data_IF_130913841313
#
_entry.id   IF_130913841313
#
_cell.length_a   1.000
_cell.length_b   1.000
_cell.length_c   1.000
_cell.angle_alpha   90.00
_cell.angle_beta   90.00
_cell.angle_gamma   90.00
#
_symmetry.space_group_name_H-M   'P 1'
#
loop_
_entity.id
_entity.type
_entity.pdbx_description
1 polymer ?
#
# COMPACT_ATOMS: atom_id res chain seq x y z
N UNK A 1 3.45 3.82 24.60
CA UNK A 1 3.83 5.24 24.59
C UNK A 1 2.95 5.84 23.09
N UNK A 2 3.23 4.98 21.76
CA UNK A 2 2.61 4.89 20.25
C UNK A 2 1.41 4.75 20.03
N UNK A 3 0.54 3.79 20.96
CA UNK A 3 -0.79 3.09 21.09
C UNK A 3 -1.86 4.28 21.10
N UNK A 4 -3.00 3.15 20.61
CA UNK A 4 -3.08 1.78 20.02
C UNK A 4 -2.44 0.90 19.43
N UNK A 5 -2.00 0.17 19.21
CA UNK A 5 -1.16 -0.62 18.31
C UNK A 5 -1.73 -1.06 17.20
N UNK A 6 -2.88 -1.87 17.23
CA UNK A 6 -3.96 -2.87 16.07
C UNK A 6 -4.58 -1.44 15.45
N UNK A 7 -4.98 -1.58 14.06
CA UNK A 7 -4.80 -1.08 13.11
C UNK A 7 -6.80 -0.65 13.44
N UNK A 8 -7.49 -1.89 13.71
CA UNK A 8 -8.68 -1.58 14.35
C UNK A 8 -9.02 -1.14 14.96
N UNK A 9 -8.45 -0.61 15.81
CA UNK A 9 -8.32 -0.10 17.28
C UNK A 9 -7.94 1.58 16.70
N UNK A 10 -7.58 2.00 15.53
CA UNK A 10 -6.62 3.37 15.34
C UNK A 10 -8.16 4.04 14.32
N UNK A 11 -8.85 3.38 13.76
CA UNK A 11 -10.11 4.64 13.02
C UNK A 11 -9.91 6.07 13.18
N UNK A 12 -10.10 6.15 14.47
CA UNK A 12 -10.32 7.54 15.22
C UNK A 12 -8.71 8.59 14.60
N UNK A 13 -7.48 7.96 14.49
CA UNK A 13 -6.45 8.40 14.18
C UNK A 13 -6.40 9.09 12.74
N UNK A 14 -6.90 7.89 12.00
CA UNK A 14 -6.74 8.00 10.34
C UNK A 14 -7.63 8.41 9.61
N UNK A 15 -8.90 9.06 10.36
CA UNK A 15 -9.51 9.62 9.77
C UNK A 15 -9.69 11.36 9.56
N UNK A 16 -8.99 12.08 10.77
CA UNK A 16 -8.58 13.18 10.53
C UNK A 16 -7.60 13.34 9.18
N UNK A 17 -6.66 13.03 9.49
CA UNK A 17 -5.76 12.99 8.47
C UNK A 17 -6.01 12.58 6.84
N UNK A 18 -7.20 11.57 6.95
CA UNK A 18 -8.16 11.98 5.60
C UNK A 18 -8.49 12.55 5.29
N UNK A 19 -9.04 12.93 6.28
CA UNK A 19 -9.90 14.43 5.76
C UNK A 19 -9.07 15.86 5.52
N UNK A 20 -7.97 15.63 5.95
CA UNK A 20 -7.31 16.56 5.58
C UNK A 20 -6.33 16.70 3.95
N UNK A 21 -5.93 15.31 3.66
CA UNK A 21 -5.65 14.91 1.92
C UNK A 21 -6.97 15.41 1.72
N UNK A 22 -8.66 15.16 1.87
CA UNK A 22 -9.73 15.38 1.24
C UNK A 22 -9.72 16.84 0.95
N UNK A 23 -9.72 18.14 2.24
CA UNK A 23 -9.32 19.58 1.85
C UNK A 23 -8.23 19.68 1.18
N UNK A 24 -7.45 19.26 0.78
CA UNK A 24 -6.43 19.67 0.35
C UNK A 24 -5.97 19.35 -1.15
N UNK A 25 -7.16 18.62 -1.54
CA UNK A 25 -7.01 18.13 -2.97
C UNK A 25 -6.03 16.78 -3.31
N UNK A 26 -5.51 16.30 -1.97
CA UNK A 26 -4.87 15.32 -2.90
C UNK A 26 -5.45 14.05 -2.17
N UNK A 27 -6.52 14.26 -2.18
CA UNK A 27 -7.45 12.89 -2.31
C UNK A 27 -8.73 13.00 -2.62
N UNK A 28 -9.93 12.49 -2.88
CA UNK A 28 -11.15 12.62 -3.18
C UNK A 28 -12.37 11.20 -3.14
N UNK A 29 -13.34 12.00 -3.01
CA UNK A 29 -14.60 10.71 -2.99
C UNK A 29 -14.98 10.01 -4.55
N UNK A 30 -14.40 8.34 -4.34
CA UNK A 30 -14.73 7.67 -5.96
C UNK A 30 -15.96 6.56 -5.41
N UNK A 31 -17.09 6.23 -6.12
CA UNK A 31 -18.20 6.30 -6.05
C UNK A 31 -18.48 4.62 -7.57
N UNK A 32 -17.41 4.40 -8.11
CA UNK A 32 -17.24 3.55 -9.14
C UNK A 32 -17.28 2.11 -8.23
N UNK A 33 -18.85 1.18 -9.03
CA UNK A 33 -18.77 0.00 -8.21
C UNK A 33 -17.66 -0.90 -8.87
N UNK A 34 -17.76 -2.33 -8.59
CA UNK A 34 -16.37 -3.56 -8.78
C UNK A 34 -16.87 -3.89 -10.12
N UNK A 35 -18.39 -3.57 -10.69
CA UNK A 35 -18.96 -4.02 -11.97
C UNK A 35 -17.94 -2.94 -13.21
N UNK A 36 -18.05 -1.63 -13.13
CA UNK A 36 -17.70 -0.12 -13.54
C UNK A 36 -15.72 -0.80 -13.59
N UNK A 37 -15.60 -0.76 -12.34
CA UNK A 37 -13.81 -1.07 -12.29
C UNK A 37 -13.50 -2.17 -13.17
N UNK A 38 -14.06 -3.35 -12.76
CA UNK A 38 -14.04 -4.58 -14.11
C UNK A 38 -14.06 -3.96 -15.81
N UNK A 39 -14.91 -3.73 -15.70
CA UNK A 39 -15.20 -3.35 -17.09
C UNK A 39 -14.38 -2.70 -18.01
N UNK A 40 -13.89 -1.05 -17.23
CA UNK A 40 -12.73 -0.34 -17.58
C UNK A 40 -11.23 -1.24 -17.21
N UNK A 41 -11.26 -2.37 -16.25
CA UNK A 41 -9.69 -2.97 -17.20
C UNK A 41 -9.88 -3.81 -17.79
N UNK A 42 -10.81 -4.20 -18.32
CA UNK A 42 -11.13 -5.22 -19.37
C UNK A 42 -11.13 -5.03 -20.49
N UNK A 43 -11.57 -3.36 -20.65
CA UNK A 43 -11.30 -2.49 -21.90
C UNK A 43 -10.19 -1.68 -21.81
N UNK A 44 -9.41 -1.87 -21.16
CA UNK A 44 -7.76 -1.67 -20.91
C UNK A 44 -7.03 -2.78 -21.77
N UNK A 45 -6.64 -4.02 -21.16
CA UNK A 45 -6.52 -5.05 -21.75
C UNK A 45 -6.43 -5.34 -22.66
N UNK A 46 -7.48 -5.30 -23.30
CA UNK A 46 -8.54 -5.48 -25.18
C UNK A 46 -7.29 -4.42 -25.62
N UNK A 47 -7.27 -3.25 -25.29
CA UNK A 47 -6.24 -2.47 -25.82
C UNK A 47 -4.68 -2.50 -26.08
N UNK A 48 -4.15 -3.13 -25.17
CA UNK A 48 -3.07 -3.84 -24.82
C UNK A 48 -2.54 -2.50 -23.49
N UNK A 49 -3.13 -1.91 -23.11
CA UNK A 49 -2.66 -1.44 -22.12
C UNK A 49 -3.03 -1.89 -20.77
N UNK A 50 -1.83 -1.30 -19.79
CA UNK A 50 -1.63 -2.02 -18.38
C UNK A 50 -3.09 -1.44 -17.53
N UNK A 51 -3.87 -1.87 -16.90
CA UNK A 51 -5.16 -1.85 -15.99
C UNK A 51 -4.45 -1.00 -15.16
N UNK A 52 -5.33 0.29 -14.82
CA UNK A 52 -5.37 1.64 -14.05
C UNK A 52 -6.52 2.16 -13.93
N UNK A 53 -6.97 3.10 -13.15
CA UNK A 53 -7.83 3.72 -12.49
C UNK A 53 -7.93 4.50 -13.15
N UNK A 54 -8.77 5.22 -14.47
CA UNK A 54 -8.60 6.28 -15.48
C UNK A 54 -9.02 7.47 -14.00
N UNK A 55 -9.36 7.80 -13.55
CA UNK A 55 -9.77 8.96 -12.60
C UNK A 55 -11.07 9.63 -12.66
N UNK A 56 -12.47 8.23 -13.36
CA UNK A 56 -13.84 9.01 -13.36
C UNK A 56 -14.30 9.86 -12.37
N UNK A 57 -13.79 9.56 -10.94
CA UNK A 57 -14.60 10.62 -9.85
C UNK A 57 -13.64 11.47 -9.30
N UNK A 58 -12.13 11.72 -10.35
CA UNK A 58 -11.36 12.67 -9.95
C UNK A 58 -11.97 14.33 -9.69
N UNK A 59 -12.97 13.75 -10.58
CA UNK A 59 -12.92 15.40 -10.57
C UNK A 59 -14.89 16.13 -10.81
N UNK A 60 -15.58 15.07 -10.04
CA UNK A 60 -16.69 15.26 -9.95
C UNK A 60 -17.19 16.67 -8.58
N UNK A 61 -18.41 17.49 -9.20
CA UNK A 61 -18.27 18.36 -8.68
C UNK A 61 -19.18 18.37 -7.29
N UNK A 62 -19.28 19.20 -6.45
CA UNK A 62 -19.75 18.98 -5.21
C UNK A 62 -21.71 18.30 -5.36
N UNK A 63 -22.28 19.12 -6.43
CA UNK A 63 -23.72 18.58 -6.82
C UNK A 63 -23.97 17.44 -7.53
N UNK A 64 -22.68 16.69 -8.57
CA UNK A 64 -22.76 15.11 -8.53
C UNK A 64 -22.31 14.35 -7.66
N UNK A 65 -21.79 14.61 -6.63
CA UNK A 65 -21.42 13.82 -5.69
C UNK A 65 -22.60 13.85 -4.93
N UNK A 66 -23.50 14.76 -4.68
CA UNK A 66 -24.51 14.82 -3.54
C UNK A 66 -25.38 13.57 -4.25
N UNK A 67 -25.58 14.56 -5.80
CA UNK A 67 -26.43 13.08 -6.78
C UNK A 67 -26.04 11.77 -6.94
N UNK A 68 -25.36 10.83 -5.95
CA UNK A 68 -24.49 9.93 -6.38
C UNK A 68 -24.31 9.09 -4.63
N UNK A 69 -24.54 10.30 -3.73
CA UNK A 69 -24.67 9.81 -2.38
C UNK A 69 -26.42 9.89 -2.25
N UNK A 70 -27.04 10.68 -2.95
CA UNK A 70 -29.10 10.52 -2.89
C UNK A 70 -29.04 9.27 -3.81
N UNK A 71 -28.50 8.80 -4.17
CA UNK A 71 -28.73 7.39 -4.89
C UNK A 71 -28.08 6.03 -4.11
N UNK A 72 -27.83 6.25 -2.80
CA UNK A 72 -27.38 5.25 -2.17
C UNK A 72 -25.75 4.89 -2.23
N UNK A 73 -24.92 5.17 -3.31
CA UNK A 73 -23.64 5.15 -3.61
C UNK A 73 -22.94 5.76 -1.66
N UNK A 74 -21.99 4.62 -1.16
CA UNK A 74 -21.25 4.84 0.02
C UNK A 74 -19.92 4.84 -1.10
N UNK A 75 -18.99 6.26 -1.37
CA UNK A 75 -17.82 6.14 -1.46
C UNK A 75 -17.19 5.50 -0.49
N UNK A 76 -15.95 5.37 -1.72
CA UNK A 76 -14.57 4.92 -1.46
C UNK A 76 -13.11 6.17 -1.53
N UNK A 77 -12.54 6.21 -0.49
CA UNK A 77 -11.42 7.45 -1.11
C UNK A 77 -10.63 7.39 -1.68
N UNK A 78 -10.17 8.28 -2.40
CA UNK A 78 -8.97 7.71 -3.28
C UNK A 78 -7.94 8.57 -3.18
N UNK A 79 -6.75 8.17 -3.21
CA UNK A 79 -5.16 9.46 -3.12
C UNK A 79 -5.15 9.82 -4.92
N UNK A 80 -5.04 11.09 -4.59
CA UNK A 80 -4.69 11.19 -5.72
C UNK A 80 -2.95 11.66 -6.53
N UNK A 81 -2.69 10.64 -7.49
CA UNK A 81 -1.11 10.63 -7.68
C UNK A 81 -0.85 11.69 -8.42
N UNK A 82 0.47 12.30 -8.27
CA UNK A 82 0.99 12.93 -8.76
C UNK A 82 1.04 12.59 -10.50
N UNK A 83 1.46 13.54 -11.25
CA UNK A 83 1.77 12.88 -12.73
C UNK A 83 2.83 13.59 -12.90
N UNK A 84 3.71 12.31 -14.09
CA UNK A 84 4.93 12.84 -14.33
C UNK A 84 6.08 12.89 -13.27
N UNK A 85 5.95 12.36 -12.07
CA UNK A 85 6.73 12.96 -11.03
C UNK A 85 8.07 11.27 -10.73
N UNK A 86 8.81 11.59 -10.70
CA UNK A 86 9.61 10.63 -10.44
C UNK A 86 10.01 10.42 -8.92
N UNK A 87 9.83 9.05 -8.35
CA UNK A 87 9.99 8.88 -6.83
C UNK A 87 11.42 8.10 -6.82
N UNK A 88 12.20 8.73 -5.68
CA UNK A 88 13.90 7.99 -5.56
C UNK A 88 13.90 7.90 -4.59
N UNK A 89 14.43 6.50 -3.89
CA UNK A 89 14.80 6.25 -2.73
C UNK A 89 16.00 5.45 -2.67
N UNK A 90 16.88 5.37 -1.38
CA UNK A 90 18.12 4.73 -1.02
C UNK A 90 17.76 3.71 -0.55
N UNK A 91 17.78 2.30 -0.64
CA UNK A 91 17.24 0.72 -0.38
C UNK A 91 18.36 0.57 0.26
N UNK A 92 18.23 0.00 1.63
CA UNK A 92 19.74 -0.16 2.17
C UNK A 92 20.69 -1.78 2.37
N UNK A 93 19.75 -2.07 1.29
CA UNK A 93 19.91 -3.84 0.73
C UNK A 93 20.27 -4.04 -0.78
N UNK A 94 18.74 -2.77 -1.68
CA UNK A 94 19.01 -3.24 -2.86
C UNK A 94 19.08 -1.73 -3.31
N UNK A 95 19.76 -0.38 -2.91
CA UNK A 95 20.81 0.30 -3.15
C UNK A 95 19.55 1.45 -3.87
N UNK A 96 19.77 1.91 -4.86
CA UNK A 96 18.94 3.66 -5.31
C UNK A 96 17.88 2.86 -6.42
N UNK A 97 16.34 2.73 -6.16
CA UNK A 97 15.32 2.93 -6.69
C UNK A 97 14.70 3.74 -7.38
N UNK A 98 13.98 3.76 -8.54
CA UNK A 98 13.15 4.90 -8.91
C UNK A 98 12.00 4.03 -9.51
N UNK A 99 11.08 5.22 -9.54
CA UNK A 99 9.55 4.54 -9.97
C UNK A 99 8.80 5.95 -10.71
N UNK A 100 8.56 5.49 -11.71
CA UNK A 100 7.49 6.66 -12.60
C UNK A 100 6.61 6.86 -11.83
N UNK A 101 5.82 7.44 -11.16
CA UNK A 101 4.11 7.61 -10.32
C UNK A 101 3.28 7.52 -12.00
N UNK A 102 3.24 7.79 -13.11
CA UNK A 102 2.51 6.93 -14.23
C UNK A 102 2.29 5.35 -14.09
N UNK A 103 3.08 4.80 -13.36
CA UNK A 103 3.30 3.44 -13.86
C UNK A 103 2.95 2.93 -12.50
N UNK A 104 2.36 3.54 -11.47
CA UNK A 104 2.26 2.79 -10.36
C UNK A 104 0.22 2.22 -10.08
N UNK A 105 -0.05 2.70 -11.43
CA UNK A 105 -1.43 2.09 -11.66
C UNK A 105 -2.91 2.98 -11.20
N UNK A 106 -2.19 4.35 -11.10
CA UNK A 106 -2.91 5.80 -11.19
C UNK A 106 -3.83 5.19 -9.73
N UNK A 107 -4.90 6.58 -9.37
CA UNK A 107 -5.03 7.06 -7.98
C UNK A 107 -6.04 5.48 -7.34
N UNK A 108 -4.93 5.51 -6.07
CA UNK A 108 -4.94 4.12 -5.38
C UNK A 108 -6.24 4.78 -4.16
N UNK A 109 -7.16 3.39 -3.35
CA UNK A 109 -7.68 4.03 -2.64
C UNK A 109 -7.23 3.53 -1.44
N UNK A 110 -7.12 5.19 -0.61
CA UNK A 110 -6.53 4.89 1.26
C UNK A 110 -7.73 4.51 1.98
N UNK A 111 -9.01 4.78 1.30
CA UNK A 111 -9.91 4.48 2.74
C UNK A 111 -11.15 3.72 2.09
N UNK A 112 -11.68 2.31 2.70
CA UNK A 112 -12.77 1.71 2.35
C UNK A 112 -13.86 1.98 2.39
N UNK A 113 -15.09 1.57 2.09
CA UNK A 113 -16.49 2.01 2.13
C UNK A 113 -16.91 1.76 3.63
N UNK A 114 -15.93 0.93 4.39
CA UNK A 114 -16.59 0.64 5.98
C UNK A 114 -15.41 1.54 7.05
N UNK A 115 -14.80 2.55 6.28
CA UNK A 115 -13.74 3.23 6.88
C UNK A 115 -13.03 3.31 7.42
N UNK A 116 -12.35 2.06 6.88
CA UNK A 116 -11.36 1.50 7.18
C UNK A 116 -10.05 1.93 6.00
N UNK A 117 -9.10 2.30 6.56
CA UNK A 117 -7.78 2.77 5.87
C UNK A 117 -7.30 1.39 4.63
N UNK A 118 -6.83 1.35 3.74
CA UNK A 118 -6.12 0.78 3.09
C UNK A 118 -4.45 0.45 3.51
N UNK A 119 -4.11 -0.63 3.42
CA UNK A 119 -2.47 -0.97 3.69
C UNK A 119 -1.33 0.05 3.57
N UNK A 120 -1.39 0.78 2.76
CA UNK A 120 0.09 1.88 2.21
C UNK A 120 -0.82 2.84 2.85
N UNK A 121 -1.65 3.58 2.64
CA UNK A 121 -1.74 4.67 3.57
C UNK A 121 -1.69 4.39 5.07
N UNK A 122 -2.48 3.13 5.62
CA UNK A 122 -2.47 2.78 7.31
C UNK A 122 -0.80 2.62 7.63
N UNK A 123 -0.27 1.87 7.33
CA UNK A 123 1.38 1.80 7.16
C UNK A 123 2.22 2.98 7.38
N UNK A 124 2.21 4.01 6.53
CA UNK A 124 2.87 5.06 6.44
C UNK A 124 2.26 6.12 7.63
N UNK A 125 1.06 6.50 7.77
CA UNK A 125 0.59 7.52 8.98
C UNK A 125 1.25 6.41 10.26
N UNK A 126 0.99 4.79 10.53
CA UNK A 126 1.75 4.02 11.41
C UNK A 126 2.75 4.28 11.92
N UNK A 127 3.41 4.29 10.74
CA UNK A 127 4.91 4.10 11.41
C UNK A 127 5.56 5.86 11.32
N UNK A 128 4.92 6.82 10.68
CA UNK A 128 5.04 8.07 11.07
C UNK A 128 5.03 8.58 12.43
N UNK A 129 3.83 8.16 12.96
CA UNK A 129 3.54 8.63 14.11
C UNK A 129 3.60 7.43 15.35
N UNK A 130 4.30 6.39 15.04
CA UNK A 130 5.10 5.72 16.08
C UNK A 130 6.74 5.91 16.03
N UNK A 131 6.77 6.39 14.94
CA UNK A 131 8.23 7.11 15.25
C UNK A 131 9.28 5.69 14.60
N UNK A 132 8.67 5.35 13.48
CA UNK A 132 9.14 3.83 12.81
C UNK A 132 10.50 4.77 12.29
N UNK A 133 11.63 4.63 12.37
CA UNK A 133 12.85 5.04 11.89
C UNK A 133 13.78 4.26 10.74
N UNK A 134 13.34 2.98 10.71
CA UNK A 134 14.09 1.90 9.73
C UNK A 134 12.70 0.86 9.57
N UNK A 135 12.25 0.52 7.97
CA UNK A 135 11.02 -0.64 7.92
C UNK A 135 11.93 -1.83 6.78
N UNK A 136 12.37 -2.94 7.85
CA UNK A 136 12.96 -4.10 6.87
C UNK A 136 11.77 -5.00 6.69
N UNK A 137 11.68 -5.44 5.41
CA UNK A 137 10.58 -5.88 4.79
C UNK A 137 11.35 -6.63 3.81
N UNK A 138 10.26 -7.81 3.10
CA UNK A 138 10.29 -8.99 2.08
C UNK A 138 10.33 -8.59 0.81
N UNK A 139 11.36 -8.16 -0.21
CA UNK A 139 11.16 -7.42 -1.37
C UNK A 139 9.96 -7.34 -2.34
N UNK A 140 8.85 -8.17 -1.97
CA UNK A 140 7.57 -7.93 -2.94
C UNK A 140 6.42 -7.01 -2.03
N UNK A 141 7.53 -5.99 -1.53
CA UNK A 141 6.65 -4.69 -0.99
C UNK A 141 7.80 -3.77 -1.37
N UNK A 142 8.73 -3.89 -2.51
CA UNK A 142 9.12 -2.78 -3.26
C UNK A 142 8.06 -1.82 -3.80
N UNK A 143 7.04 -2.48 -4.40
CA UNK A 143 6.36 -1.76 -5.26
C UNK A 143 4.99 -0.75 -4.78
N UNK A 144 5.13 -1.24 -3.04
CA UNK A 144 4.40 -0.17 -2.46
C UNK A 144 4.98 1.23 -1.82
N UNK A 145 6.09 1.04 -1.76
CA UNK A 145 6.88 2.00 -1.08
C UNK A 145 6.49 3.26 -1.95
N UNK A 146 6.64 2.83 -3.51
CA UNK A 146 6.25 5.18 -3.36
C UNK A 146 4.81 5.34 -3.46
N UNK A 147 3.77 4.25 -3.21
CA UNK A 147 2.92 5.23 -2.54
C UNK A 147 2.64 5.43 -1.53
N UNK A 148 3.44 4.86 -0.47
CA UNK A 148 3.86 4.84 0.66
C UNK A 148 4.40 6.58 0.79
N UNK A 149 5.70 6.63 0.08
CA UNK A 149 6.54 7.79 -0.07
C UNK A 149 5.53 9.21 -0.33
N UNK A 150 4.85 8.95 -1.51
CA UNK A 150 3.37 10.05 -1.83
C UNK A 150 2.53 10.32 -0.71
N UNK A 151 2.23 9.53 0.16
CA UNK A 151 1.71 10.01 1.95
C UNK A 151 2.11 10.60 2.39
N UNK A 152 3.98 10.25 2.63
CA UNK A 152 4.89 11.14 3.16
C UNK A 152 4.89 12.50 2.84
N UNK A 153 5.25 12.74 1.73
CA UNK A 153 4.87 13.53 1.10
C UNK A 153 4.04 14.72 1.06
N UNK A 154 2.76 14.58 1.21
CA UNK A 154 1.10 14.84 1.33
C UNK A 154 1.36 15.76 2.23
N UNK A 155 1.70 14.84 3.47
CA UNK A 155 1.82 15.60 4.38
C UNK A 155 2.78 16.46 4.91
N UNK A 156 3.80 16.61 4.33
CA UNK A 156 5.61 16.66 4.46
C UNK A 156 6.11 16.11 5.90
N UNK A 157 5.80 15.49 6.17
CA UNK A 157 6.73 14.22 6.73
C UNK A 157 7.62 13.53 6.18
N UNK A 158 8.82 13.28 6.92
CA UNK A 158 9.99 13.07 6.55
C UNK A 158 9.54 10.98 6.92
N UNK A 159 10.30 10.50 5.66
CA UNK A 159 9.87 8.46 5.64
C UNK A 159 11.00 8.04 6.28
N UNK A 160 10.71 6.48 6.90
CA UNK A 160 11.69 6.00 7.52
C UNK A 160 13.02 5.37 6.65
N UNK A 161 13.71 5.18 6.80
CA UNK A 161 14.62 4.35 5.97
C UNK A 161 14.30 2.76 5.32
N UNK A 162 14.25 2.90 4.70
CA UNK A 162 13.61 1.45 3.84
C UNK A 162 14.81 0.00 3.15
N UNK A 163 14.38 -1.04 3.83
CA UNK A 163 15.41 -1.94 3.22
C UNK A 163 14.99 -3.39 3.19
N UNK A 164 14.59 -3.52 1.74
CA UNK A 164 13.85 -4.86 1.13
C UNK A 164 14.72 -6.10 0.71
N UNK A 165 14.34 -7.14 1.96
CA UNK A 165 15.49 -8.18 1.89
C UNK A 165 14.95 -9.33 0.32
N UNK A 166 15.66 -10.31 0.04
CA UNK A 166 15.45 -10.81 -1.03
C UNK A 166 14.28 -12.18 -0.46
N UNK A 167 13.36 -12.29 -0.96
CA UNK A 167 12.38 -13.58 -0.49
C UNK A 167 12.93 -15.07 -0.24
N UNK A 168 12.80 -15.85 0.49
CA UNK A 168 13.10 -16.79 0.67
C UNK A 168 12.18 -17.79 -0.27
N UNK A 169 12.78 -18.52 -1.06
CA UNK A 169 11.47 -19.17 -2.01
C UNK A 169 11.79 -20.51 -1.98
N UNK A 170 11.21 -21.39 -2.69
CA UNK A 170 10.95 -23.17 -2.43
C UNK A 170 11.86 -22.98 -3.71
N UNK A 171 12.89 -24.16 -3.74
CA UNK A 171 13.76 -24.14 -5.21
C UNK A 171 12.89 -24.97 -6.11
N UNK A 172 11.97 -26.10 -5.50
CA UNK A 172 10.97 -26.75 -6.59
C UNK A 172 10.48 -26.22 -7.23
N UNK A 173 9.32 -24.98 -6.64
CA UNK A 173 8.20 -24.71 -6.78
C UNK A 173 9.03 -23.52 -7.64
N UNK A 174 9.63 -22.60 -7.45
CA UNK A 174 9.91 -21.39 -7.72
C UNK A 174 9.09 -20.09 -7.11
N UNK A 175 8.22 -20.67 -5.55
CA UNK A 175 7.60 -19.96 -4.88
C UNK A 175 7.65 -19.62 -4.06
N UNK A 176 7.11 -18.42 -3.64
CA UNK A 176 7.40 -17.56 -1.72
C UNK A 176 7.28 -18.92 -1.09
N UNK A 177 7.75 -19.13 0.21
CA UNK A 177 7.75 -19.99 1.39
C UNK A 177 6.50 -19.04 1.82
N UNK A 178 5.24 -20.38 2.36
CA UNK A 178 4.20 -19.49 2.84
C UNK A 178 3.92 -20.74 4.23
N UNK A 179 3.77 -20.05 5.39
CA UNK A 179 3.11 -20.49 6.79
C UNK A 179 2.07 -21.66 6.26
N UNK A 180 1.55 -21.97 5.09
CA UNK A 180 0.21 -22.33 4.55
C UNK A 180 0.39 -23.79 4.45
N UNK A 181 2.14 -24.07 3.62
CA UNK A 181 2.86 -25.31 3.08
C UNK A 181 3.17 -25.76 4.41
N UNK A 182 2.36 -27.00 4.29
CA UNK A 182 2.78 -27.89 5.62
C UNK A 182 4.04 -28.69 5.70
N UNK A 183 4.67 -28.68 3.97
CA UNK A 183 5.23 -29.70 3.29
C UNK A 183 6.83 -29.09 3.54
N UNK A 184 6.79 -27.87 3.82
CA UNK A 184 8.29 -27.63 4.29
C UNK A 184 8.55 -26.78 5.62
N UNK A 185 9.51 -27.14 6.26
CA UNK A 185 9.90 -26.27 7.76
C UNK A 185 9.74 -24.85 7.58
N UNK A 186 8.66 -24.58 8.23
CA UNK A 186 8.34 -22.54 8.46
C UNK A 186 8.55 -22.04 9.60
N UNK A 187 9.15 -22.78 11.26
CA UNK A 187 9.24 -22.27 11.78
C UNK A 187 10.29 -22.78 12.53
N UNK A 188 11.36 -21.58 13.37
CA UNK A 188 12.43 -21.48 14.04
C UNK A 188 12.56 -22.86 15.19
N UNK A 189 11.15 -23.14 15.55
CA UNK A 189 11.45 -24.20 16.36
C UNK A 189 11.62 -25.45 15.68
N UNK A 190 10.97 -25.74 14.74
CA UNK A 190 11.67 -27.23 13.74
C UNK A 190 12.79 -27.07 13.67
N UNK A 191 13.36 -26.02 13.19
CA UNK A 191 14.68 -25.84 12.89
C UNK A 191 15.73 -26.43 14.23
N UNK A 192 14.95 -25.90 14.92
CA UNK A 192 16.18 -25.96 16.58
C UNK A 192 15.54 -27.20 16.78
N UNK A 193 14.88 -28.00 16.95
CA UNK A 193 14.16 -29.64 16.97
C UNK A 193 15.04 -30.30 16.14
N UNK A 194 15.39 -30.07 15.06
CA UNK A 194 16.44 -30.78 13.68
C UNK A 194 18.22 -30.57 14.64
N UNK A 195 18.18 -29.62 15.33
CA UNK A 195 19.58 -29.41 15.76
C UNK A 195 20.47 -28.20 15.19
N UNK A 196 20.08 -27.75 14.31
CA UNK A 196 20.21 -26.40 13.57
C UNK A 196 20.71 -25.43 14.57
N UNK A 197 21.88 -24.97 15.03
CA UNK A 197 22.57 -23.89 15.34
C UNK A 197 21.65 -22.45 14.99
N UNK A 198 21.92 -21.60 16.38
CA UNK A 198 21.37 -20.43 15.67
C UNK A 198 21.97 -19.65 14.71
N UNK A 199 23.41 -19.67 15.02
CA UNK A 199 23.89 -19.00 14.39
C UNK A 199 24.32 -18.84 12.25
N UNK A 200 24.13 -20.83 12.43
CA UNK A 200 23.73 -20.83 11.22
C UNK A 200 22.87 -20.49 10.18
N UNK A 201 22.00 -20.96 11.50
CA UNK A 201 20.28 -19.75 10.78
C UNK A 201 20.71 -18.47 10.43
N UNK A 202 21.40 -17.67 10.99
CA UNK A 202 21.54 -16.38 10.75
C UNK A 202 22.26 -16.19 10.08
N UNK A 203 23.57 -16.84 9.70
CA UNK A 203 24.58 -16.84 8.53
C UNK A 203 23.60 -17.10 6.85
N UNK A 204 22.41 -17.76 6.81
CA UNK A 204 22.32 -18.61 5.56
C UNK A 204 21.15 -17.09 5.25
#
# INVERSE_FOLDING_TARGET
EYGPYRQSERKEIYQPLIDQLLASNRAYKCYCTEEELEAEREAQRARGEMPHYAGTCANLTPEEQAKKEAQGLEPVIRFRVPRNTEYKFTDMVKGDISFESDNIGGDYVIQKRDGMPTYNFAVAVDDHLMKITHVLRGDDHIANTPKQLMVYEAFGWTPPTFGHMTLIINTETGKKLSKRDESILQFIEQYRELGYLPDAMFNF
#
